data_IF_632847864362
#
_entry.id   IF_632847864362
#
_cell.length_a   1.000
_cell.length_b   1.000
_cell.length_c   1.000
_cell.angle_alpha   90.00
_cell.angle_beta   90.00
_cell.angle_gamma   90.00
#
_symmetry.space_group_name_H-M   'P 1'
#
loop_
_entity.id
_entity.type
_entity.pdbx_description
1 polymer ?
#
# COMPACT_ATOMS: atom_id res chain seq x y z
N UNK A 1 14.91 -11.31 -16.49
CA UNK A 1 14.79 -11.38 -15.27
C UNK A 1 13.99 -9.90 -15.19
N UNK A 2 12.43 -9.49 -15.39
CA UNK A 2 11.90 -8.27 -15.21
C UNK A 2 12.44 -7.14 -14.09
N UNK A 3 12.75 -6.00 -14.77
CA UNK A 3 13.36 -5.24 -13.85
C UNK A 3 11.94 -4.52 -13.55
N UNK A 4 11.59 -5.01 -11.83
CA UNK A 4 10.48 -4.65 -11.05
C UNK A 4 10.35 -2.69 -11.02
N UNK A 5 9.20 -2.71 -11.90
CA UNK A 5 8.97 -1.11 -11.73
C UNK A 5 8.46 -0.66 -10.31
N UNK A 6 9.61 0.17 -9.48
CA UNK A 6 8.33 0.78 -8.30
C UNK A 6 7.69 1.64 -8.61
N UNK A 7 6.05 1.86 -8.34
CA UNK A 7 5.17 2.41 -8.34
C UNK A 7 5.69 3.75 -8.35
N UNK A 8 6.37 4.66 -9.18
CA UNK A 8 6.42 6.08 -9.16
C UNK A 8 5.43 6.83 -9.56
N UNK A 9 5.01 7.70 -8.87
CA UNK A 9 3.77 8.08 -8.91
C UNK A 9 3.17 8.99 -7.38
N UNK A 10 3.32 10.02 -7.49
CA UNK A 10 2.15 10.91 -6.42
C UNK A 10 1.14 9.81 -5.81
N UNK A 11 0.63 9.65 -6.51
CA UNK A 11 -1.08 8.97 -5.95
C UNK A 11 0.02 7.60 -4.94
N UNK A 12 0.58 6.91 -5.71
CA UNK A 12 1.95 5.55 -4.86
C UNK A 12 2.37 5.82 -3.86
N UNK A 13 2.83 7.10 -3.59
CA UNK A 13 3.41 8.02 -2.42
C UNK A 13 2.42 8.27 -1.53
N UNK A 14 1.52 9.08 -2.01
CA UNK A 14 0.51 9.63 -0.85
C UNK A 14 -0.07 7.98 -0.06
N UNK A 15 -0.49 6.84 -1.17
CA UNK A 15 -0.74 5.67 -0.48
C UNK A 15 0.20 4.99 0.82
N UNK A 16 1.49 4.98 0.52
CA UNK A 16 2.79 4.47 0.81
C UNK A 16 2.54 5.57 2.49
N UNK A 17 2.69 6.38 2.02
CA UNK A 17 2.81 7.19 3.46
C UNK A 17 1.48 7.28 4.55
N UNK A 18 0.39 7.14 3.89
CA UNK A 18 -1.06 6.32 4.48
C UNK A 18 -1.32 5.44 5.66
N UNK A 19 -0.37 4.26 4.81
CA UNK A 19 -0.47 2.94 5.36
C UNK A 19 0.57 2.70 6.68
N UNK A 20 1.81 4.13 6.35
CA UNK A 20 2.98 3.81 7.07
C UNK A 20 3.04 5.15 8.53
N UNK A 21 2.07 6.02 8.07
CA UNK A 21 1.17 6.67 9.08
C UNK A 21 0.46 5.66 10.33
N UNK A 22 -0.42 5.31 9.70
CA UNK A 22 -1.08 3.99 10.45
C UNK A 22 -0.30 2.80 10.90
N UNK A 23 0.90 2.33 10.78
CA UNK A 23 1.73 1.35 11.17
C UNK A 23 2.86 2.54 12.27
N UNK A 24 2.63 3.60 11.92
CA UNK A 24 3.60 4.57 13.20
C UNK A 24 2.58 4.53 14.29
N UNK A 25 0.82 5.08 13.56
CA UNK A 25 0.64 5.32 15.03
C UNK A 25 -0.21 3.66 15.51
N UNK A 26 0.35 2.46 15.16
CA UNK A 26 -0.22 1.07 15.55
C UNK A 26 -1.60 0.79 15.43
N UNK A 27 -2.18 1.46 14.21
CA UNK A 27 -3.57 1.36 14.02
C UNK A 27 -3.62 0.37 13.06
N UNK A 28 -2.71 0.42 11.97
CA UNK A 28 -3.06 -0.76 10.94
C UNK A 28 -3.60 -1.67 11.34
N UNK A 29 -4.70 -2.51 10.37
CA UNK A 29 -4.91 -3.83 10.88
C UNK A 29 -5.32 -4.40 9.56
N UNK A 30 -4.58 -5.72 9.32
CA UNK A 30 -4.41 -6.55 8.18
C UNK A 30 -5.49 -7.33 7.94
N UNK A 31 -5.98 -7.24 6.62
CA UNK A 31 -7.18 -8.31 6.23
C UNK A 31 -8.60 -7.31 5.93
N UNK A 32 -8.89 -7.14 7.90
CA UNK A 32 -9.89 -6.21 7.85
C UNK A 32 -9.79 -5.29 8.55
N UNK A 33 -11.04 -4.47 9.25
CA UNK A 33 -11.44 -3.27 10.26
C UNK A 33 -11.37 -4.47 11.35
N UNK A 34 -11.82 -5.76 11.53
CA UNK A 34 -11.42 -6.44 12.53
C UNK A 34 -10.08 -7.29 12.74
N UNK A 35 -9.45 -7.43 11.99
CA UNK A 35 -8.32 -8.08 11.92
C UNK A 35 -6.97 -7.26 12.96
N UNK A 36 -6.12 -8.71 13.01
CA UNK A 36 -5.06 -8.37 13.83
C UNK A 36 -3.98 -6.88 13.26
N UNK A 37 -3.56 -6.18 14.52
CA UNK A 37 -2.75 -5.36 14.48
C UNK A 37 -1.70 -5.49 13.52
N UNK A 38 -1.03 -4.76 12.28
CA UNK A 38 0.25 -5.29 11.72
C UNK A 38 1.18 -4.84 12.75
N UNK A 39 2.23 -5.38 13.32
CA UNK A 39 3.43 -5.51 14.33
C UNK A 39 4.75 -5.32 13.43
N UNK A 40 4.69 -5.64 12.21
CA UNK A 40 6.20 -5.94 11.26
C UNK A 40 5.95 -4.75 10.23
N UNK A 41 7.57 -4.15 10.58
CA UNK A 41 7.42 -2.85 9.45
C UNK A 41 7.37 -3.78 7.64
N UNK A 42 7.87 -4.92 7.85
CA UNK A 42 8.15 -5.29 6.43
C UNK A 42 6.60 -5.89 6.12
N UNK A 43 5.76 -6.21 7.09
CA UNK A 43 4.08 -6.59 6.40
C UNK A 43 3.50 -5.31 5.97
N UNK A 44 3.79 -4.36 6.76
CA UNK A 44 3.09 -2.51 6.41
C UNK A 44 3.83 -2.19 5.27
N UNK A 45 5.11 -2.47 5.17
CA UNK A 45 5.44 -2.13 3.78
C UNK A 45 4.95 -3.33 2.48
N UNK A 46 4.68 -4.29 2.69
CA UNK A 46 3.83 -5.25 1.70
C UNK A 46 2.82 -4.59 1.31
N UNK A 47 2.17 -4.33 2.49
CA UNK A 47 1.00 -3.33 2.51
C UNK A 47 0.43 -2.50 1.82
N UNK A 48 1.73 -1.62 1.92
CA UNK A 48 1.76 -0.28 1.29
C UNK A 48 2.21 -0.02 -0.44
N UNK A 49 2.72 -1.18 -0.37
CA UNK A 49 3.35 -1.58 -1.92
C UNK A 49 2.02 -2.11 -2.74
N UNK A 50 1.11 -2.86 -1.92
CA UNK A 50 0.26 -3.38 -2.64
C UNK A 50 -1.02 -2.63 -3.01
N UNK A 51 -1.50 -1.64 -2.24
CA UNK A 51 -2.15 -0.04 -2.25
C UNK A 51 -1.71 0.62 -3.15
N UNK A 52 -0.67 0.89 -3.43
CA UNK A 52 0.52 1.66 -4.48
C UNK A 52 0.09 1.19 -5.73
N UNK A 53 0.04 -0.32 -5.92
CA UNK A 53 0.13 -0.80 -7.53
C UNK A 53 -1.61 -0.99 -7.78
N UNK A 54 -2.66 -0.74 -6.49
CA UNK A 54 -4.18 -0.88 -6.73
C UNK A 54 -4.12 0.26 -7.33
N UNK A 55 -3.43 1.79 -6.70
CA UNK A 55 -4.15 2.66 -7.29
C UNK A 55 -3.58 3.22 -8.62
N UNK A 56 -2.48 2.62 -8.81
CA UNK A 56 -2.04 2.50 -10.59
C UNK A 56 -3.13 1.91 -11.22
N UNK A 57 -3.20 0.58 -11.21
CA UNK A 57 -3.65 0.00 -11.78
C UNK A 57 -5.80 0.91 -11.94
N UNK A 58 -5.58 1.18 -11.00
CA UNK A 58 -7.44 1.77 -11.12
C UNK A 58 -7.64 2.83 -12.14
N UNK A 59 -6.24 4.00 -12.73
CA UNK A 59 -6.03 4.88 -13.60
C UNK A 59 -5.69 4.11 -14.50
N UNK A 60 -5.80 2.71 -14.86
CA UNK A 60 -5.55 2.47 -15.96
C UNK A 60 -7.26 1.34 -16.54
N UNK A 61 -7.88 1.30 -15.76
CA UNK A 61 -8.76 0.33 -15.79
C UNK A 61 -10.34 0.78 -16.09
N UNK A 62 -10.21 2.17 -15.78
CA UNK A 62 -11.19 3.10 -16.26
C UNK A 62 -11.27 3.59 -17.41
N UNK A 63 -10.32 3.47 -18.55
CA UNK A 63 -9.56 3.91 -19.73
C UNK A 63 -10.43 2.47 -20.98
N UNK A 64 -10.91 1.54 -19.99
CA UNK A 64 -11.87 0.33 -21.21
C UNK A 64 -13.22 0.51 -21.16
#
# INVERSE_FOLDING_TARGET
MAKKAYPKGKKAEAKIGKVMGEFKEKTLRSGSKKGPVVKSKAQALAISLSEARKASKKGSKKKK
#
